data_IF_072681696907
#
_entry.id   IF_072681696907
#
_cell.length_a   1.000
_cell.length_b   1.000
_cell.length_c   1.000
_cell.angle_alpha   90.00
_cell.angle_beta   90.00
_cell.angle_gamma   90.00
#
_symmetry.space_group_name_H-M   'P 1'
#
loop_
_entity.id
_entity.type
_entity.pdbx_description
1 polymer ?
#
# COMPACT_ATOMS: atom_id res chain seq x y z
N UNK A 1 12.78 -12.27 -9.69
CA UNK A 1 13.99 -13.39 -9.40
C UNK A 1 13.95 -14.33 -10.37
N UNK A 2 13.19 -14.98 -11.13
CA UNK A 2 13.51 -16.42 -12.73
C UNK A 2 13.86 -15.46 -13.61
N UNK A 3 13.65 -14.09 -14.09
CA UNK A 3 13.98 -13.71 -14.88
C UNK A 3 16.18 -13.25 -14.67
N UNK A 4 16.40 -12.70 -13.77
CA UNK A 4 17.08 -12.84 -12.75
C UNK A 4 18.29 -13.63 -13.24
N UNK A 5 18.03 -15.08 -12.57
CA UNK A 5 18.31 -16.41 -12.57
C UNK A 5 18.94 -16.60 -14.30
N UNK A 6 18.29 -15.86 -15.05
CA UNK A 6 18.09 -16.74 -16.95
C UNK A 6 18.86 -15.52 -17.68
N UNK A 7 19.43 -14.71 -16.29
CA UNK A 7 20.15 -13.50 -16.84
C UNK A 7 21.84 -13.68 -16.21
N UNK A 8 21.68 -15.06 -15.73
CA UNK A 8 23.00 -15.06 -14.94
C UNK A 8 23.51 -14.00 -13.99
N UNK A 9 22.65 -13.07 -13.42
CA UNK A 9 22.84 -11.80 -12.47
C UNK A 9 23.55 -12.29 -11.55
N UNK A 10 24.45 -11.61 -10.59
CA UNK A 10 25.38 -12.28 -9.26
C UNK A 10 24.71 -12.67 -8.36
N UNK A 11 24.73 -13.48 -7.42
CA UNK A 11 23.62 -14.24 -6.57
C UNK A 11 23.86 -12.51 -5.82
N UNK A 12 24.47 -11.76 -5.18
CA UNK A 12 24.25 -10.15 -4.38
C UNK A 12 23.38 -9.85 -5.22
N UNK A 13 23.65 -9.61 -6.45
CA UNK A 13 22.47 -8.83 -6.87
C UNK A 13 21.02 -9.37 -6.73
N UNK A 14 20.82 -10.23 -7.02
CA UNK A 14 19.99 -11.25 -6.82
C UNK A 14 19.37 -11.02 -5.64
N UNK A 15 20.26 -11.34 -4.23
CA UNK A 15 19.73 -11.33 -3.24
C UNK A 15 19.06 -9.78 -2.74
N UNK A 16 19.55 -8.74 -3.26
CA UNK A 16 20.00 -7.29 -3.12
C UNK A 16 18.26 -6.77 -3.51
N UNK A 17 17.99 -7.32 -4.80
CA UNK A 17 16.86 -7.50 -5.37
C UNK A 17 15.05 -7.80 -4.23
N UNK A 18 15.68 -8.85 -3.92
CA UNK A 18 14.50 -9.51 -2.91
C UNK A 18 14.54 -9.06 -1.90
N UNK A 19 15.41 -8.30 -0.86
CA UNK A 19 15.62 -7.76 -0.14
C UNK A 19 14.81 -6.06 -0.10
N UNK A 20 14.98 -5.47 -1.26
CA UNK A 20 14.52 -4.37 -1.75
C UNK A 20 13.25 -4.71 -2.19
N UNK A 21 12.57 -5.79 -2.91
CA UNK A 21 11.25 -5.98 -2.99
C UNK A 21 10.43 -6.24 -0.95
N UNK A 22 11.18 -6.82 -0.64
CA UNK A 22 10.48 -7.31 0.66
C UNK A 22 10.47 -5.89 1.45
N UNK A 23 11.29 -5.01 1.41
CA UNK A 23 11.35 -3.69 2.40
C UNK A 23 10.36 -2.75 1.66
N UNK A 24 10.14 -2.74 0.00
CA UNK A 24 9.41 -1.86 -0.72
C UNK A 24 7.89 -1.87 -0.35
N UNK A 25 7.77 -3.59 -0.34
CA UNK A 25 5.80 -4.16 0.18
C UNK A 25 5.65 -4.03 1.45
N UNK A 26 6.67 -3.85 2.72
CA UNK A 26 6.07 -3.72 3.84
C UNK A 26 6.27 -2.21 4.04
N UNK A 27 6.86 -1.09 3.62
CA UNK A 27 6.75 -0.13 4.15
C UNK A 27 5.77 0.76 3.66
N UNK A 28 5.02 0.34 2.49
CA UNK A 28 4.32 0.87 2.05
C UNK A 28 2.40 0.47 2.09
N UNK A 29 2.73 -0.87 2.35
CA UNK A 29 1.26 -1.76 2.67
C UNK A 29 1.25 -2.24 4.32
N UNK A 30 2.25 -2.31 4.92
CA UNK A 30 2.12 -3.08 6.59
C UNK A 30 2.63 -2.03 7.69
N UNK A 31 3.12 -0.53 7.56
CA UNK A 31 3.23 0.67 7.70
C UNK A 31 1.96 1.31 7.93
N UNK A 32 1.56 1.44 7.02
CA UNK A 32 -0.06 2.27 7.02
C UNK A 32 -1.26 1.78 6.99
N UNK A 33 -1.17 0.04 7.48
CA UNK A 33 -2.06 -0.70 7.84
C UNK A 33 -2.04 -0.31 9.41
N UNK A 34 -1.01 -0.62 10.22
CA UNK A 34 -1.00 -0.34 11.75
C UNK A 34 -0.71 1.29 12.09
N UNK A 35 -1.23 1.80 11.26
CA UNK A 35 -1.99 3.74 11.43
C UNK A 35 -3.90 3.68 11.50
N UNK A 36 -4.27 2.18 10.78
CA UNK A 36 -5.66 2.22 10.92
C UNK A 36 -6.13 2.41 12.35
N UNK A 37 -5.37 1.10 13.18
CA UNK A 37 -5.86 1.31 14.77
C UNK A 37 -5.55 2.54 15.65
N UNK A 38 -4.74 3.08 15.30
CA UNK A 38 -4.02 4.64 15.73
C UNK A 38 -5.58 5.64 15.49
N UNK A 39 -5.77 5.87 14.43
CA UNK A 39 -6.89 6.35 13.91
C UNK A 39 -7.79 6.14 14.24
N UNK A 40 -8.65 4.77 14.48
CA UNK A 40 -9.79 4.48 14.71
C UNK A 40 -10.11 4.53 16.71
N UNK A 41 -8.63 4.70 17.02
CA UNK A 41 -9.14 4.55 18.59
C UNK A 41 -9.12 6.50 19.08
N UNK A 42 -9.02 7.15 17.97
CA UNK A 42 -9.43 8.88 17.92
C UNK A 42 -11.04 9.00 17.79
N UNK A 43 -11.21 8.34 16.83
CA UNK A 43 -12.80 8.33 16.54
C UNK A 43 -14.09 7.39 16.51
N UNK A 44 -14.86 6.96 17.42
CA UNK A 44 -15.76 6.18 17.75
C UNK A 44 -16.48 5.94 16.89
N UNK A 45 -17.03 6.93 15.98
CA UNK A 45 -17.87 6.21 15.02
C UNK A 45 -17.05 6.11 13.26
N UNK A 46 -16.14 6.37 13.64
CA UNK A 46 -15.17 5.15 12.56
C UNK A 46 -14.68 3.88 12.94
N UNK A 47 -14.34 3.63 14.54
CA UNK A 47 -14.28 2.70 14.71
C UNK A 47 -15.29 1.38 14.67
N UNK A 48 -16.60 2.01 15.16
CA UNK A 48 -18.07 1.58 15.29
C UNK A 48 -18.33 0.86 14.13
N UNK A 49 -18.11 1.87 12.69
CA UNK A 49 -18.08 1.62 11.61
C UNK A 49 -17.61 0.09 10.82
N UNK A 50 -16.24 0.64 11.30
CA UNK A 50 -15.28 -0.88 10.54
C UNK A 50 -15.49 -1.84 10.95
N UNK A 51 -15.80 -2.00 12.42
CA UNK A 51 -15.91 -3.26 13.63
C UNK A 51 -17.55 -3.56 12.73
N UNK A 52 -18.58 -3.10 12.09
CA UNK A 52 -19.82 -3.46 11.59
C UNK A 52 -19.48 -4.61 10.55
N UNK A 53 -18.88 -3.58 9.76
CA UNK A 53 -17.95 -4.30 8.69
C UNK A 53 -17.40 -5.51 8.88
N UNK A 54 -16.53 -5.76 9.24
CA UNK A 54 -16.28 -7.03 9.88
C UNK A 54 -16.92 -8.06 10.59
N UNK A 55 -18.31 -7.70 11.61
CA UNK A 55 -19.26 -8.14 11.90
C UNK A 55 -20.16 -8.82 10.80
N UNK A 56 -20.31 -8.06 10.06
CA UNK A 56 -21.26 -8.14 8.97
C UNK A 56 -20.74 -9.22 8.18
N UNK A 57 -19.12 -9.26 7.29
CA UNK A 57 -19.01 -10.54 6.52
C UNK A 57 -18.46 -11.56 7.54
N UNK A 58 -18.21 -11.55 8.64
CA UNK A 58 -17.74 -12.63 9.36
C UNK A 58 -19.59 -13.55 9.84
N UNK A 59 -20.80 -12.82 9.74
CA UNK A 59 -22.17 -13.25 9.48
C UNK A 59 -22.00 -14.16 8.57
N UNK A 60 -22.11 -13.39 7.67
CA UNK A 60 -22.43 -13.30 6.39
C UNK A 60 -21.52 -15.17 5.19
N UNK A 61 -20.33 -15.10 6.03
CA UNK A 61 -20.09 -16.10 5.48
C UNK A 61 -19.50 -17.16 6.77
N UNK A 62 -20.00 -16.80 7.48
CA UNK A 62 -20.50 -18.38 8.72
C UNK A 62 -21.14 -19.23 8.27
N UNK A 63 -20.51 -20.74 8.50
CA UNK A 63 -21.44 -21.52 8.07
C UNK A 63 -22.23 -22.57 9.66
N UNK A 64 -21.22 -22.35 10.62
CA UNK A 64 -21.22 -22.85 11.51
C UNK A 64 -21.62 -22.28 12.82
N UNK A 65 -22.08 -22.04 13.93
CA UNK A 65 -22.31 -21.42 15.10
C UNK A 65 -21.23 -21.64 16.03
N UNK A 66 -20.48 -22.69 15.89
CA UNK A 66 -19.06 -22.72 16.15
C UNK A 66 -17.94 -22.55 15.85
N UNK A 67 -17.73 -21.81 14.27
CA UNK A 67 -16.89 -21.38 14.32
C UNK A 67 -16.29 -19.53 14.85
N UNK A 68 -15.39 -19.53 14.81
CA UNK A 68 -14.82 -18.37 15.35
C UNK A 68 -14.55 -17.31 14.15
N UNK A 69 -14.70 -15.99 14.46
CA UNK A 69 -14.39 -15.06 13.83
C UNK A 69 -12.68 -15.49 12.61
N UNK A 70 -12.10 -16.04 13.39
CA UNK A 70 -10.47 -15.92 12.90
C UNK A 70 -10.61 -17.48 11.83
N UNK A 71 -12.02 -18.33 11.87
CA UNK A 71 -12.24 -19.63 11.16
C UNK A 71 -12.78 -19.25 9.89
N UNK A 72 -13.42 -18.01 9.91
CA UNK A 72 -14.54 -17.20 8.76
C UNK A 72 -13.97 -16.89 7.89
N UNK A 73 -12.82 -15.69 8.23
CA UNK A 73 -11.94 -15.03 7.81
C UNK A 73 -10.53 -15.62 7.15
N UNK A 74 -10.22 -16.58 7.45
CA UNK A 74 -9.12 -17.39 6.80
C UNK A 74 -9.95 -18.24 5.24
N UNK A 75 -11.07 -18.77 5.72
CA UNK A 75 -11.27 -19.33 4.53
C UNK A 75 -11.91 -18.32 3.10
N UNK A 76 -11.99 -17.03 3.74
CA UNK A 76 -12.21 -15.96 2.66
C UNK A 76 -11.61 -16.23 1.32
N UNK A 77 -11.95 -16.22 0.21
CA UNK A 77 -11.27 -16.46 -0.94
C UNK A 77 -10.84 -15.06 -0.99
N UNK A 78 -9.84 -14.70 -2.21
CA UNK A 78 -9.20 -13.66 -2.58
C UNK A 78 -10.32 -12.77 -3.36
N UNK A 79 -11.10 -13.35 -3.99
CA UNK A 79 -12.20 -12.41 -4.22
C UNK A 79 -13.12 -12.05 -3.12
N UNK A 80 -13.08 -12.04 -2.41
CA UNK A 80 -14.37 -11.56 -0.91
C UNK A 80 -13.07 -11.07 -0.41
N UNK A 81 -11.76 -11.46 -0.05
CA UNK A 81 -10.91 -10.03 0.57
C UNK A 81 -11.24 -8.81 -0.25
N UNK A 82 -11.25 -8.73 -1.70
CA UNK A 82 -11.13 -7.71 -2.49
C UNK A 82 -12.05 -6.54 -2.33
N UNK A 83 -13.35 -7.56 -2.42
CA UNK A 83 -15.02 -6.83 -2.24
C UNK A 83 -15.67 -6.70 -1.18
N UNK A 84 -15.40 -7.20 0.01
CA UNK A 84 -16.08 -7.43 1.09
C UNK A 84 -15.94 -6.27 2.27
N UNK A 85 -14.83 -5.63 2.18
CA UNK A 85 -14.02 -4.71 2.84
C UNK A 85 -13.72 -3.08 2.62
N UNK A 86 -14.96 -2.73 1.92
CA UNK A 86 -14.48 -1.19 1.33
C UNK A 86 -14.22 -0.31 2.34
N UNK A 87 -14.79 -0.13 3.52
CA UNK A 87 -14.36 0.28 4.31
C UNK A 87 -12.52 0.56 5.32
N UNK A 88 -12.59 -0.91 5.77
CA UNK A 88 -11.15 -1.32 5.69
C UNK A 88 -10.07 -0.57 4.02
N UNK A 89 -10.43 -0.66 3.33
CA UNK A 89 -9.91 -0.30 1.90
C UNK A 89 -9.77 1.30 1.86
N UNK A 90 -10.64 2.05 2.27
CA UNK A 90 -10.88 3.37 2.25
C UNK A 90 -10.20 3.88 3.28
N UNK A 91 -10.06 3.23 4.99
CA UNK A 91 -9.13 3.51 5.69
C UNK A 91 -7.36 3.14 5.56
N UNK A 92 -7.37 2.37 4.91
CA UNK A 92 -5.91 2.23 4.22
C UNK A 92 -5.30 2.92 3.57
N UNK A 93 -6.72 3.75 2.25
CA UNK A 93 -6.27 5.20 1.79
C UNK A 93 -5.94 6.27 2.33
N UNK A 94 -6.92 6.13 3.50
CA UNK A 94 -6.68 7.61 4.42
C UNK A 94 -5.47 7.42 5.41
N UNK A 95 -5.06 6.64 5.52
CA UNK A 95 -3.75 6.21 6.16
C UNK A 95 -2.52 6.52 5.84
N UNK A 96 -2.85 6.05 4.12
CA UNK A 96 -1.54 6.49 3.22
C UNK A 96 -1.77 8.10 3.08
N UNK A 97 -2.56 8.53 3.15
CA UNK A 97 -2.88 9.89 2.60
C UNK A 97 -2.28 11.01 3.77
N UNK A 98 -2.27 10.54 5.02
CA UNK A 98 -2.16 11.26 6.23
C UNK A 98 -0.69 11.27 6.26
N UNK A 99 -0.33 9.85 6.59
CA UNK A 99 0.94 9.08 7.10
C UNK A 99 2.54 9.31 5.97
N UNK A 100 1.95 8.80 4.82
CA UNK A 100 2.67 8.63 3.90
C UNK A 100 3.85 10.43 3.26
N UNK A 101 4.86 10.51 3.93
CA UNK A 101 5.80 11.45 3.53
C UNK A 101 6.73 10.61 2.33
N UNK A 102 5.98 10.71 1.10
CA UNK A 102 7.06 10.57 -0.21
C UNK A 102 7.27 11.80 -1.27
N UNK A 103 8.85 11.40 -1.25
CA UNK A 103 8.87 12.80 -2.62
C UNK A 103 8.97 12.30 -3.75
N UNK A 104 7.99 12.93 -4.79
CA UNK A 104 8.22 12.08 -6.50
C UNK A 104 9.59 12.95 -6.60
N UNK A 105 10.57 12.06 -7.72
CA UNK A 105 11.46 12.73 -8.07
C UNK A 105 12.01 12.23 -9.56
N UNK A 106 12.06 13.91 -10.43
CA UNK A 106 12.91 13.00 -11.63
C UNK A 106 13.94 13.68 -12.26
N UNK A 107 14.43 12.91 -13.20
CA UNK A 107 16.08 13.54 -13.59
C UNK A 107 15.96 13.92 -14.71
N UNK A 108 15.90 15.26 -14.96
CA UNK A 108 15.97 15.68 -16.29
C UNK A 108 17.10 14.88 -16.98
N UNK A 109 17.23 14.32 -18.38
CA UNK A 109 18.32 13.75 -19.26
C UNK A 109 18.12 14.43 -20.32
N UNK A 110 17.08 15.37 -20.55
CA UNK A 110 16.91 15.83 -22.22
C UNK A 110 18.09 16.70 -22.87
N UNK A 111 18.70 16.73 -22.36
CA UNK A 111 20.39 18.22 -23.01
C UNK A 111 19.54 18.90 -22.99
N UNK A 112 18.45 19.84 -22.30
CA UNK A 112 18.18 21.18 -22.10
C UNK A 112 16.99 21.64 -20.73
N UNK A 113 16.93 22.00 -20.74
CA UNK A 113 16.40 23.02 -19.71
C UNK A 113 14.70 22.52 -20.26
N UNK A 114 13.67 21.68 -19.30
CA UNK A 114 12.74 21.60 -19.42
C UNK A 114 11.68 22.56 -18.73
N UNK A 115 10.44 23.29 -19.18
CA UNK A 115 9.67 24.51 -18.91
C UNK A 115 8.57 23.29 -17.52
N UNK A 116 8.10 23.68 -16.60
CA UNK A 116 7.50 23.15 -15.51
C UNK A 116 6.24 24.20 -15.86
N UNK A 117 5.30 23.45 -17.00
CA UNK A 117 3.96 23.25 -17.29
C UNK A 117 3.67 24.74 -18.21
N UNK A 118 3.12 25.88 -17.88
CA UNK A 118 2.59 27.37 -18.02
C UNK A 118 3.67 28.05 -17.33
N UNK A 119 4.50 28.06 -16.53
CA UNK A 119 5.13 28.48 -15.75
C UNK A 119 6.46 29.03 -16.07
N UNK A 120 7.19 29.93 -16.49
CA UNK A 120 8.80 30.69 -16.11
C UNK A 120 9.55 29.90 -16.11
N UNK A 121 9.24 28.90 -15.02
CA UNK A 121 10.63 27.84 -14.54
C UNK A 121 10.92 27.18 -15.05
N UNK A 122 11.84 26.61 -14.74
CA UNK A 122 12.85 25.96 -15.85
C UNK A 122 13.25 24.71 -14.76
N UNK A 123 13.30 23.52 -15.37
CA UNK A 123 13.86 21.97 -14.70
C UNK A 123 15.18 21.91 -15.49
N UNK A 124 16.39 22.68 -14.83
CA UNK A 124 17.80 22.31 -15.53
C UNK A 124 18.25 21.08 -16.69
N UNK A 125 19.15 20.81 -17.74
CA UNK A 125 19.36 19.42 -18.03
C UNK A 125 20.27 18.88 -16.45
N UNK A 126 20.29 17.88 -16.12
CA UNK A 126 21.18 17.00 -15.02
C UNK A 126 20.25 17.50 -13.65
N UNK A 127 19.43 18.45 -13.46
CA UNK A 127 18.63 19.09 -12.28
C UNK A 127 17.53 17.61 -11.90
N UNK A 128 17.17 17.78 -11.16
CA UNK A 128 15.88 16.92 -10.13
C UNK A 128 14.81 17.94 -10.28
N UNK A 129 13.74 17.24 -10.64
CA UNK A 129 12.33 18.06 -10.27
C UNK A 129 12.06 17.32 -9.08
N UNK A 130 11.64 17.69 -7.72
CA UNK A 130 10.94 16.81 -6.58
C UNK A 130 9.51 17.60 -5.86
N UNK A 131 8.58 16.81 -5.93
CA UNK A 131 7.34 17.49 -5.39
C UNK A 131 6.97 16.72 -4.15
#
# INVERSE_FOLDING_TARGET
>A
MQAMIEQRDDDIAISSFIIGAIFAGLINSWYNAAWIPCFLSYDSYWHERLRREVDEVVLKHRISRYETAADVLSRLSIREWEHEFPLIELGLRDSIRIVMTGASFRKNISGGGIRIGDSDEMIPNNAFAVC
#
